data_IF_010834928051
#
_entry.id   IF_010834928051
#
_cell.length_a   1.000
_cell.length_b   1.000
_cell.length_c   1.000
_cell.angle_alpha   90.00
_cell.angle_beta   90.00
_cell.angle_gamma   90.00
#
_symmetry.space_group_name_H-M   'P 1'
#
loop_
_entity.id
_entity.type
_entity.pdbx_description
1 polymer ?
#
# COMPACT_ATOMS: atom_id res chain seq x y z
N UNK A 1 -16.50 1.71 -18.55
CA UNK A 1 -15.89 1.52 -16.81
C UNK A 1 -14.81 2.51 -16.23
N UNK A 2 -13.43 2.31 -16.75
CA UNK A 2 -12.51 3.04 -16.52
C UNK A 2 -13.52 4.71 -15.73
N UNK A 3 -13.90 5.71 -16.91
CA UNK A 3 -14.65 6.94 -16.63
C UNK A 3 -15.48 6.85 -15.13
N UNK A 4 -16.45 5.91 -15.59
CA UNK A 4 -17.64 5.90 -14.01
C UNK A 4 -16.39 5.21 -13.32
N UNK A 5 -15.28 4.60 -13.09
CA UNK A 5 -14.59 4.58 -11.67
C UNK A 5 -13.96 5.88 -11.47
N UNK A 6 -13.27 6.57 -12.76
CA UNK A 6 -13.02 7.71 -12.22
C UNK A 6 -13.50 8.46 -11.16
N UNK A 7 -14.80 8.71 -11.98
CA UNK A 7 -15.82 9.62 -11.33
C UNK A 7 -16.76 9.34 -10.32
N UNK A 8 -16.57 8.11 -9.71
CA UNK A 8 -16.74 7.62 -8.73
C UNK A 8 -15.86 8.11 -7.33
N UNK A 9 -14.78 7.88 -7.51
CA UNK A 9 -13.29 8.62 -7.01
C UNK A 9 -13.70 9.82 -6.78
N UNK A 10 -13.96 10.80 -7.66
CA UNK A 10 -14.41 12.28 -7.35
C UNK A 10 -15.56 12.39 -6.41
N UNK A 11 -16.62 11.86 -6.98
CA UNK A 11 -17.79 12.14 -6.29
C UNK A 11 -18.29 11.60 -4.76
N UNK A 12 -17.37 10.60 -4.69
CA UNK A 12 -17.37 9.70 -3.42
C UNK A 12 -16.51 10.38 -1.88
N UNK A 13 -15.33 11.02 -2.20
CA UNK A 13 -14.43 11.75 -1.27
C UNK A 13 -15.34 13.13 -1.14
N UNK A 14 -16.43 13.18 -1.74
CA UNK A 14 -17.19 15.25 -1.78
C UNK A 14 -18.21 14.78 -0.88
N UNK A 15 -18.72 14.11 -1.23
CA UNK A 15 -20.09 12.67 -0.09
C UNK A 15 -19.46 12.95 1.14
N UNK A 16 -18.66 11.95 1.41
CA UNK A 16 -17.63 11.66 2.68
C UNK A 16 -17.19 13.34 3.55
N UNK A 17 -16.77 14.15 2.43
CA UNK A 17 -16.86 15.72 3.33
C UNK A 17 -18.31 16.19 3.79
N UNK A 18 -19.06 15.78 2.90
CA UNK A 18 -20.67 16.12 2.99
C UNK A 18 -20.92 15.47 4.81
N UNK A 19 -20.68 14.13 4.91
CA UNK A 19 -21.47 13.50 5.89
C UNK A 19 -19.66 14.01 7.36
N UNK A 20 -19.23 14.31 6.86
CA UNK A 20 -18.30 14.78 8.15
C UNK A 20 -18.80 16.10 8.82
N UNK A 21 -19.52 16.99 7.71
CA UNK A 21 -19.80 18.35 8.05
C UNK A 21 -21.51 18.34 8.81
N UNK A 22 -21.90 17.61 8.40
CA UNK A 22 -23.55 16.85 8.84
C UNK A 22 -23.25 16.28 10.44
N UNK A 23 -22.71 15.66 10.47
CA UNK A 23 -22.22 15.13 11.99
C UNK A 23 -21.74 16.00 13.02
N UNK A 24 -20.73 16.65 12.23
CA UNK A 24 -20.40 18.15 13.25
C UNK A 24 -21.30 18.89 13.50
N UNK A 25 -21.56 19.42 12.64
CA UNK A 25 -23.15 20.43 12.71
C UNK A 25 -23.80 19.21 14.08
N UNK A 26 -24.39 18.25 14.17
CA UNK A 26 -25.05 17.70 14.62
C UNK A 26 -24.58 17.70 16.08
N UNK A 27 -23.48 17.33 15.84
CA UNK A 27 -22.61 17.32 17.16
C UNK A 27 -22.11 18.74 18.47
N UNK A 28 -22.14 19.33 17.27
CA UNK A 28 -22.06 21.10 17.94
C UNK A 28 -23.34 21.51 17.95
N UNK A 29 -23.80 21.91 17.14
CA UNK A 29 -25.04 23.22 17.11
C UNK A 29 -26.11 21.66 18.06
N UNK A 30 -26.84 20.96 17.48
CA UNK A 30 -28.05 20.18 18.09
C UNK A 30 -27.70 19.54 19.44
N UNK A 31 -26.73 19.26 19.62
CA UNK A 31 -26.05 18.05 20.71
C UNK A 31 -25.36 19.38 21.80
N UNK A 32 -24.58 19.89 21.17
CA UNK A 32 -23.34 20.90 22.42
C UNK A 32 -23.99 22.06 22.41
N UNK A 33 -24.49 22.80 21.81
CA UNK A 33 -25.02 23.77 22.05
C UNK A 33 -26.22 24.36 22.59
N UNK A 34 -27.58 23.39 21.66
CA UNK A 34 -29.09 23.18 22.05
C UNK A 34 -29.51 22.02 23.25
N UNK A 35 -29.02 20.94 23.25
CA UNK A 35 -29.34 20.44 24.59
C UNK A 35 -28.52 19.95 25.67
N UNK A 36 -27.25 20.79 25.23
CA UNK A 36 -26.23 20.57 26.70
C UNK A 36 -26.09 21.98 27.60
N UNK A 37 -25.64 23.14 26.47
CA UNK A 37 -25.48 24.29 26.97
C UNK A 37 -26.09 24.95 27.22
N UNK A 38 -27.73 25.24 26.28
CA UNK A 38 -29.37 26.03 26.83
C UNK A 38 -30.56 25.25 26.42
N UNK A 39 -30.73 24.18 27.07
CA UNK A 39 -31.64 23.24 26.44
C UNK A 39 -32.95 23.95 27.22
N UNK A 40 -33.13 25.06 27.33
CA UNK A 40 -34.21 25.73 27.83
C UNK A 40 -34.78 26.86 26.57
N UNK A 41 -33.88 27.13 25.74
CA UNK A 41 -34.21 27.79 24.28
C UNK A 41 -35.50 26.42 23.74
N UNK A 42 -35.13 25.69 23.44
CA UNK A 42 -35.30 24.50 22.40
C UNK A 42 -36.52 23.21 22.96
N UNK A 43 -36.37 23.06 24.47
CA UNK A 43 -37.04 21.93 25.25
C UNK A 43 -37.81 22.84 26.40
N UNK A 44 -39.01 22.15 26.50
CA UNK A 44 -40.24 22.64 26.94
C UNK A 44 -40.03 23.12 28.67
N UNK A 45 -39.59 24.11 29.12
CA UNK A 45 -39.37 24.83 30.01
C UNK A 45 -40.09 23.97 31.58
N UNK A 46 -40.97 23.18 30.69
CA UNK A 46 -41.17 22.19 32.12
C UNK A 46 -40.41 21.02 32.08
N UNK A 47 -39.73 20.84 31.36
CA UNK A 47 -38.48 19.45 31.51
C UNK A 47 -37.79 19.92 32.54
N UNK A 48 -37.53 21.30 33.18
CA UNK A 48 -36.22 21.98 33.98
C UNK A 48 -35.07 21.08 33.37
N UNK A 49 -34.59 20.85 32.52
CA UNK A 49 -33.26 20.32 32.02
C UNK A 49 -32.03 21.09 32.28
N UNK A 50 -31.26 20.28 33.07
CA UNK A 50 -29.86 21.34 33.75
C UNK A 50 -29.07 21.65 32.56
N UNK A 51 -28.78 22.99 32.28
CA UNK A 51 -27.83 22.68 31.54
C UNK A 51 -26.21 22.10 32.29
N UNK A 52 -25.31 21.59 31.11
CA UNK A 52 -24.40 20.82 31.65
C UNK A 52 -22.92 21.02 30.46
N UNK A 53 -22.22 21.96 30.90
CA UNK A 53 -21.53 22.94 30.55
C UNK A 53 -20.23 21.90 30.43
N UNK A 54 -20.01 20.85 30.83
CA UNK A 54 -18.15 20.13 31.37
C UNK A 54 -18.92 19.24 30.32
N UNK A 55 -19.94 18.24 30.14
CA UNK A 55 -20.52 17.49 29.30
C UNK A 55 -19.95 17.94 27.83
N UNK A 56 -20.92 19.49 27.88
CA UNK A 56 -20.27 19.75 26.14
C UNK A 56 -19.14 20.35 25.97
N UNK A 57 -18.41 20.89 26.85
CA UNK A 57 -16.44 21.09 26.36
C UNK A 57 -16.18 19.68 26.14
N UNK A 58 -16.30 18.79 27.08
CA UNK A 58 -15.46 17.80 27.05
C UNK A 58 -15.72 16.96 25.49
N UNK A 59 -17.18 17.02 25.11
CA UNK A 59 -17.47 16.86 23.60
C UNK A 59 -16.90 17.17 22.33
N UNK A 60 -16.67 18.62 23.03
CA UNK A 60 -16.38 19.62 21.83
C UNK A 60 -14.95 19.68 21.56
N UNK A 61 -14.03 19.46 22.39
CA UNK A 61 -12.61 19.12 22.77
C UNK A 61 -12.03 17.89 22.05
N UNK A 62 -12.86 16.64 22.61
CA UNK A 62 -12.80 15.95 22.09
C UNK A 62 -12.74 15.21 20.49
N UNK A 63 -14.04 15.99 20.14
CA UNK A 63 -14.37 16.07 18.56
C UNK A 63 -13.48 16.70 17.70
N UNK A 64 -13.14 18.06 17.92
CA UNK A 64 -12.23 18.79 16.97
C UNK A 64 -10.71 18.45 17.30
N UNK A 65 -10.29 17.78 18.32
CA UNK A 65 -8.89 17.07 18.23
C UNK A 65 -8.78 16.04 17.66
N UNK A 66 -10.12 15.09 17.24
CA UNK A 66 -10.20 13.72 16.19
C UNK A 66 -10.32 13.90 15.18
N UNK A 67 -11.08 15.33 14.99
CA UNK A 67 -11.55 15.11 13.61
C UNK A 67 -10.03 16.21 12.80
N UNK A 68 -9.35 16.85 13.49
CA UNK A 68 -8.14 16.71 12.77
C UNK A 68 -7.83 15.95 12.71
N UNK A 69 -7.14 15.29 13.61
CA UNK A 69 -6.01 14.18 13.43
C UNK A 69 -6.52 13.04 11.84
N UNK A 70 -8.10 12.90 11.81
CA UNK A 70 -8.22 12.42 10.46
C UNK A 70 -8.18 13.47 9.46
N UNK A 71 -8.69 14.60 9.50
CA UNK A 71 -8.68 15.48 8.48
C UNK A 71 -7.48 15.91 8.24
N UNK A 72 -6.14 16.32 8.54
CA UNK A 72 -4.80 16.31 8.03
C UNK A 72 -4.14 14.98 6.85
N UNK A 73 -4.04 13.77 7.42
CA UNK A 73 -4.11 12.35 6.73
C UNK A 73 -4.96 12.18 5.71
N UNK A 74 -6.13 12.33 5.83
CA UNK A 74 -7.57 12.73 4.30
C UNK A 74 -6.72 13.35 3.86
N UNK A 75 -6.57 14.57 3.56
CA UNK A 75 -6.30 15.86 2.84
C UNK A 75 -4.76 15.43 2.34
N UNK A 76 -3.68 14.63 2.94
CA UNK A 76 -2.10 14.69 2.40
C UNK A 76 -2.02 13.63 1.27
N UNK A 77 -3.51 12.03 1.77
CA UNK A 77 -3.91 11.25 0.76
C UNK A 77 -4.44 11.72 -0.46
N UNK A 78 -5.61 12.76 -0.45
CA UNK A 78 -6.00 13.44 -1.94
C UNK A 78 -4.95 13.99 -2.35
N UNK A 79 -4.07 14.97 -1.69
CA UNK A 79 -3.12 15.96 -2.40
C UNK A 79 -2.54 14.59 -3.00
N UNK A 80 -1.93 13.68 -2.49
CA UNK A 80 -0.61 12.84 -2.86
C UNK A 80 -1.36 12.09 -4.26
N UNK A 81 -2.76 11.45 -4.23
CA UNK A 81 -3.35 11.36 -5.58
C UNK A 81 -3.70 12.18 -6.79
N UNK A 82 -3.53 13.38 -6.34
CA UNK A 82 -3.27 14.21 -7.78
C UNK A 82 -2.73 14.91 -8.02
N UNK A 83 -1.31 14.94 -6.85
CA UNK A 83 0.20 15.45 -7.15
C UNK A 83 0.69 14.34 -7.96
N UNK A 84 0.86 13.02 -7.70
CA UNK A 84 1.78 12.23 -7.87
C UNK A 84 1.22 11.10 -7.56
N UNK A 85 1.26 10.26 -9.19
CA UNK A 85 -0.22 9.60 -9.19
C UNK A 85 0.58 8.18 -9.22
N UNK A 86 1.83 8.05 -8.68
CA UNK A 86 2.40 6.45 -8.15
C UNK A 86 2.14 5.54 -9.86
N UNK A 87 2.06 6.17 -10.79
CA UNK A 87 1.99 5.47 -12.23
C UNK A 87 3.49 5.67 -12.97
N UNK A 88 3.52 3.91 -13.04
CA UNK A 88 4.75 3.98 -14.12
C UNK A 88 4.67 4.61 -15.75
N UNK A 89 5.91 5.23 -16.12
CA UNK A 89 5.84 6.63 -17.51
C UNK A 89 5.49 5.05 -18.21
N UNK A 90 4.84 5.09 -19.52
CA UNK A 90 4.34 4.44 -20.74
C UNK A 90 5.62 4.08 -21.57
N UNK A 91 6.21 3.03 -21.77
CA UNK A 91 7.30 2.84 -22.63
C UNK A 91 7.13 3.49 -24.40
N UNK A 92 8.09 3.28 -25.07
CA UNK A 92 7.60 3.40 -26.19
C UNK A 92 6.81 2.40 -27.05
N UNK A 93 6.57 2.94 -28.22
CA UNK A 93 5.55 1.97 -29.23
C UNK A 93 6.05 0.77 -29.55
N UNK A 94 7.39 0.47 -29.70
CA UNK A 94 8.10 -0.56 -30.27
C UNK A 94 8.00 -1.82 -29.31
N UNK A 95 7.51 -2.51 -29.70
CA UNK A 95 6.99 -3.79 -29.60
C UNK A 95 8.14 -4.99 -29.79
N UNK A 96 9.30 -5.33 -29.04
CA UNK A 96 9.71 -6.08 -29.45
C UNK A 96 9.23 -7.94 -29.10
N UNK A 97 9.07 -8.54 -29.80
CA UNK A 97 8.67 -10.09 -29.43
C UNK A 97 9.83 -10.79 -28.53
N UNK A 98 9.22 -11.48 -27.12
CA UNK A 98 9.72 -11.71 -26.37
C UNK A 98 10.87 -13.00 -27.23
N UNK A 99 10.46 -13.97 -28.02
CA UNK A 99 11.08 -15.03 -28.68
C UNK A 99 12.69 -14.29 -29.36
N UNK A 100 12.02 -13.02 -30.29
CA UNK A 100 13.42 -12.24 -30.54
C UNK A 100 14.43 -11.84 -29.65
N UNK A 101 13.39 -11.41 -28.46
CA UNK A 101 14.83 -10.77 -27.27
C UNK A 101 15.72 -11.94 -27.17
N UNK A 102 14.95 -13.22 -26.61
CA UNK A 102 15.31 -14.59 -25.87
C UNK A 102 16.32 -14.99 -27.07
N UNK A 103 16.29 -14.86 -28.67
CA UNK A 103 17.15 -15.42 -29.45
C UNK A 103 18.71 -14.36 -29.80
N UNK A 104 18.88 -13.36 -29.07
CA UNK A 104 19.91 -12.44 -29.01
C UNK A 104 19.49 -11.43 -30.19
N UNK A 105 18.38 -11.20 -31.25
CA UNK A 105 17.82 -11.34 -32.60
C UNK A 105 17.65 -9.78 -32.09
N UNK A 106 17.28 -9.60 -31.30
CA UNK A 106 16.76 -8.17 -31.01
C UNK A 106 17.30 -7.02 -29.66
N UNK A 107 17.26 -6.02 -29.61
CA UNK A 107 17.62 -5.62 -28.36
C UNK A 107 16.41 -5.34 -27.24
N UNK A 108 16.69 -5.40 -25.95
CA UNK A 108 15.74 -5.02 -24.91
C UNK A 108 15.02 -3.56 -25.38
N UNK A 109 14.21 -3.48 -25.10
CA UNK A 109 13.54 -1.99 -24.80
C UNK A 109 14.32 -1.28 -24.10
N UNK A 110 13.75 -0.03 -23.89
CA UNK A 110 14.14 0.94 -23.32
C UNK A 110 13.79 0.80 -21.65
N UNK A 111 14.27 0.81 -20.73
CA UNK A 111 13.66 0.49 -19.16
C UNK A 111 14.08 -0.36 -18.62
N UNK A 112 14.52 -1.62 -19.76
CA UNK A 112 15.22 -2.86 -19.05
C UNK A 112 16.21 -2.59 -18.25
N UNK A 113 17.01 -1.46 -18.23
CA UNK A 113 18.60 -1.25 -17.52
C UNK A 113 18.53 -0.95 -16.43
N UNK A 114 16.93 -0.75 -15.34
CA UNK A 114 16.81 -1.04 -14.01
C UNK A 114 17.09 -1.76 -13.63
N UNK A 115 17.01 -3.07 -13.93
CA UNK A 115 16.59 -4.30 -13.99
C UNK A 115 18.19 -5.21 -13.43
N UNK A 116 18.79 -5.21 -15.11
CA UNK A 116 19.82 -6.09 -15.02
C UNK A 116 21.53 -5.35 -14.23
N UNK A 117 20.87 -3.85 -13.62
CA UNK A 117 22.05 -3.12 -12.97
C UNK A 117 21.47 -3.71 -11.82
N UNK A 118 20.65 -4.32 -11.47
CA UNK A 118 20.58 -5.11 -9.66
C UNK A 118 20.87 -5.87 -9.89
N UNK A 119 21.80 -6.77 -8.29
CA UNK A 119 22.07 -7.79 -8.18
C UNK A 119 20.83 -8.75 -7.84
N UNK A 120 19.82 -8.40 -7.95
CA UNK A 120 18.46 -9.34 -7.75
C UNK A 120 17.37 -8.51 -7.92
N UNK A 121 16.27 -9.42 -8.90
CA UNK A 121 14.93 -8.70 -9.18
C UNK A 121 14.26 -9.47 -9.11
N UNK A 122 13.00 -9.32 -9.45
CA UNK A 122 11.58 -10.40 -10.03
C UNK A 122 11.67 -10.64 -11.35
N UNK A 123 11.95 -11.33 -11.74
CA UNK A 123 11.43 -11.75 -13.04
C UNK A 123 10.52 -12.35 -13.56
N UNK A 124 10.46 -13.10 -14.67
CA UNK A 124 9.30 -14.07 -15.40
C UNK A 124 10.28 -15.49 -15.38
N UNK A 125 10.01 -16.77 -15.10
CA UNK A 125 10.49 -18.16 -15.59
C UNK A 125 11.49 -18.62 -16.63
N UNK A 126 11.39 -17.13 -17.55
CA UNK A 126 12.81 -17.39 -18.28
C UNK A 126 14.06 -16.30 -17.96
N UNK A 127 13.69 -15.62 -16.72
CA UNK A 127 15.01 -14.52 -16.08
C UNK A 127 14.42 -13.17 -16.76
N UNK A 128 13.86 -12.85 -17.81
CA UNK A 128 13.40 -11.66 -18.22
C UNK A 128 12.67 -10.53 -17.04
N UNK A 129 12.86 -9.36 -16.85
CA UNK A 129 12.25 -8.65 -16.29
C UNK A 129 10.65 -8.50 -16.68
N UNK A 130 9.71 -8.47 -15.48
CA UNK A 130 8.13 -8.58 -15.96
C UNK A 130 7.72 -7.52 -16.54
N UNK A 131 7.07 -7.48 -18.06
CA UNK A 131 6.41 -6.44 -19.12
C UNK A 131 5.24 -6.01 -18.99
N UNK A 132 4.57 -5.21 -19.19
CA UNK A 132 3.16 -4.80 -18.83
C UNK A 132 3.14 -4.47 -20.91
N UNK A 133 2.26 -5.17 -21.46
CA UNK A 133 1.64 -4.96 -22.93
C UNK A 133 1.01 -3.63 -23.05
N UNK A 134 -0.10 -3.54 -22.02
CA UNK A 134 -0.56 -2.79 -22.48
C UNK A 134 -0.23 -1.47 -21.98
N UNK A 135 1.09 -0.85 -20.63
CA UNK A 135 1.39 -0.14 -20.79
C UNK A 135 2.83 0.36 -21.50
N UNK A 136 3.70 -0.78 -22.09
CA UNK A 136 4.74 -1.04 -22.63
C UNK A 136 6.02 -0.53 -21.83
N UNK A 137 5.91 -0.91 -20.95
CA UNK A 137 6.80 -0.56 -20.12
C UNK A 137 7.14 -1.74 -19.19
N UNK A 138 8.20 -1.84 -18.40
CA UNK A 138 8.59 -3.00 -17.57
C UNK A 138 7.98 -2.45 -16.37
N UNK A 139 7.44 -3.68 -15.16
CA UNK A 139 7.18 -3.70 -14.05
C UNK A 139 8.15 -4.11 -13.00
N UNK A 140 8.66 -2.86 -12.23
CA UNK A 140 9.69 -2.85 -10.63
C UNK A 140 8.69 -3.95 -9.87
N UNK A 141 9.86 -4.31 -8.91
CA UNK A 141 8.93 -5.41 -8.10
C UNK A 141 7.48 -4.80 -7.50
N UNK A 142 6.68 -5.76 -7.24
CA UNK A 142 5.21 -5.41 -6.92
C UNK A 142 4.31 -4.76 -7.45
N UNK A 143 4.49 -4.19 -8.65
CA UNK A 143 4.20 -3.19 -9.47
C UNK A 143 3.17 -4.04 -10.60
N UNK A 144 1.96 -3.35 -10.42
CA UNK A 144 0.54 -3.57 -11.23
C UNK A 144 0.13 -3.20 -12.00
N UNK A 145 -0.56 -3.27 -12.77
CA UNK A 145 -1.52 -3.25 -14.17
C UNK A 145 -2.65 -3.19 -13.22
N UNK A 146 -3.55 -2.02 -13.41
CA UNK A 146 -5.24 -1.60 -12.95
C UNK A 146 -5.43 -1.21 -14.23
N UNK A 147 -6.85 -1.97 -14.91
CA UNK A 147 -7.88 -1.58 -15.72
C UNK A 147 -8.71 -0.29 -15.22
N UNK A 148 -8.90 -0.03 -13.71
CA UNK A 148 -9.56 0.90 -13.53
C UNK A 148 -9.12 2.39 -13.61
N UNK A 149 -7.96 2.43 -13.22
CA UNK A 149 -6.72 3.49 -14.23
C UNK A 149 -5.97 3.32 -15.30
N UNK A 150 -5.84 2.28 -16.02
CA UNK A 150 -5.75 1.92 -17.11
C UNK A 150 -3.54 2.19 -17.25
N UNK A 151 -3.34 1.52 -16.02
CA UNK A 151 -1.88 2.40 -16.02
C UNK A 151 -1.14 1.13 -14.86
N UNK A 152 0.13 0.93 -14.82
CA UNK A 152 0.59 0.37 -14.19
C UNK A 152 1.32 1.40 -12.78
N UNK A 153 0.76 0.66 -11.62
CA UNK A 153 1.14 1.22 -10.36
C UNK A 153 2.31 0.59 -10.04
N UNK A 154 3.33 1.73 -9.29
CA UNK A 154 4.46 0.92 -8.33
C UNK A 154 3.51 0.25 -6.89
N UNK A 155 3.91 -0.76 -6.48
CA UNK A 155 3.30 -1.90 -5.31
C UNK A 155 1.91 -1.04 -4.95
N UNK A 156 1.27 -1.37 -5.99
CA UNK A 156 -0.27 -0.99 -6.10
C UNK A 156 -0.96 -2.44 -5.02
N UNK A 157 -1.30 -1.38 -3.91
CA UNK A 157 -2.42 -1.40 -2.94
C UNK A 157 -3.77 -2.24 -3.63
N UNK A 158 -4.54 -0.87 -3.90
CA UNK A 158 -5.92 -1.21 -4.78
C UNK A 158 -6.69 0.27 -5.35
N UNK A 159 -7.36 0.14 -5.82
CA UNK A 159 -8.53 1.45 -6.24
C UNK A 159 -9.37 1.60 -5.28
N UNK A 160 -9.17 2.43 -4.19
CA UNK A 160 -10.38 2.70 -3.80
C UNK A 160 -11.06 3.93 -3.57
N UNK A 161 -12.51 3.85 -4.38
CA UNK A 161 -13.17 4.97 -4.97
C UNK A 161 -13.76 6.05 -3.34
N UNK A 162 -13.22 5.42 -1.94
CA UNK A 162 -13.60 6.30 -0.89
C UNK A 162 -12.05 7.57 -0.31
N UNK A 163 -11.40 6.89 -1.39
CA UNK A 163 -10.51 8.08 -0.76
C UNK A 163 -9.84 8.48 -2.20
N UNK A 164 -10.94 7.85 -3.18
CA UNK A 164 -10.55 8.89 -4.43
C UNK A 164 -9.48 8.38 -5.51
N UNK A 165 -9.18 7.51 -5.39
CA UNK A 165 -8.11 6.69 -6.00
C UNK A 165 -7.32 5.59 -5.25
N UNK A 166 -6.32 5.69 -6.15
CA UNK A 166 -5.26 4.65 -6.07
C UNK A 166 -4.51 4.39 -4.88
N UNK A 167 -4.38 3.53 -3.93
CA UNK A 167 -3.99 2.90 -3.10
C UNK A 167 -2.57 2.27 -3.24
N UNK A 168 -1.35 2.75 -2.93
CA UNK A 168 -0.08 2.68 -3.73
C UNK A 168 0.77 2.84 -2.44
N UNK A 169 2.43 2.61 -2.99
CA UNK A 169 3.41 2.98 -2.32
C UNK A 169 3.35 4.51 -1.63
N UNK A 170 3.17 5.56 -2.36
CA UNK A 170 3.70 7.03 -1.90
C UNK A 170 2.46 7.47 -1.31
N UNK A 171 1.59 6.56 -0.65
CA UNK A 171 0.11 7.07 -0.15
C UNK A 171 -0.22 5.98 0.61
N UNK A 172 0.09 5.13 0.89
CA UNK A 172 0.06 3.91 1.74
C UNK A 172 0.10 4.17 2.95
N UNK A 173 0.79 4.48 3.67
CA UNK A 173 1.07 5.81 4.95
C UNK A 173 -0.14 6.21 5.62
N UNK A 174 -0.54 6.89 4.56
CA UNK A 174 -1.08 8.22 4.54
C UNK A 174 -2.81 7.77 4.83
N UNK A 175 -3.07 6.38 4.33
CA UNK A 175 -4.19 5.81 4.40
C UNK A 175 -4.25 4.84 5.42
N UNK A 176 -3.30 4.61 6.08
CA UNK A 176 -2.90 3.76 6.86
C UNK A 176 -3.54 4.58 8.40
N UNK A 177 -3.03 6.24 8.08
CA UNK A 177 -3.04 6.81 9.04
C UNK A 177 -4.36 7.68 9.44
N UNK A 178 -5.37 7.67 7.67
CA UNK A 178 -6.32 8.33 7.49
C UNK A 178 -7.79 7.25 8.20
N UNK A 179 -7.14 6.02 7.83
CA UNK A 179 -8.09 4.93 8.42
C UNK A 179 -8.31 4.61 10.15
N UNK A 180 -7.09 4.61 11.05
CA UNK A 180 -7.03 4.38 12.14
C UNK A 180 -7.90 5.82 12.86
N UNK A 181 -7.65 7.33 12.39
CA UNK A 181 -8.32 8.21 13.09
C UNK A 181 -9.40 8.36 12.52
N UNK A 182 -10.06 7.64 11.31
CA UNK A 182 -11.59 7.78 10.86
C UNK A 182 -12.21 6.44 12.16
N UNK A 183 -11.53 5.40 12.41
CA UNK A 183 -12.38 4.67 13.27
C UNK A 183 -12.17 5.21 14.69
N UNK A 184 -11.07 6.33 15.09
CA UNK A 184 -11.53 6.66 16.63
C UNK A 184 -12.72 7.52 16.61
N UNK A 185 -13.09 8.49 15.65
CA UNK A 185 -13.65 9.73 15.19
C UNK A 185 -15.10 9.09 15.24
N UNK A 186 -15.37 7.99 13.86
CA UNK A 186 -16.81 7.23 14.11
C UNK A 186 -17.24 6.90 15.38
N UNK A 187 -16.07 6.27 16.16
CA UNK A 187 -16.61 5.50 17.36
C UNK A 187 -16.97 6.14 18.48
N UNK A 188 -16.55 7.49 18.22
CA UNK A 188 -16.28 8.36 19.49
C UNK A 188 -17.73 8.74 18.54
N UNK A 189 -18.07 9.14 17.97
CA UNK A 189 -19.69 10.13 17.03
C UNK A 189 -20.37 8.87 17.31
N UNK A 190 -20.34 7.54 17.39
CA UNK A 190 -21.66 6.11 17.37
C UNK A 190 -21.43 6.66 18.94
N UNK A 191 -20.38 6.16 20.41
CA UNK A 191 -20.65 6.02 21.55
C UNK A 191 -21.14 6.86 22.04
N UNK A 192 -21.00 9.09 21.33
CA UNK A 192 -21.50 9.94 21.67
C UNK A 192 -22.92 10.17 21.33
N UNK A 193 -23.54 9.96 20.67
CA UNK A 193 -24.64 10.05 19.92
C UNK A 193 -25.75 8.63 20.47
N UNK A 194 -25.21 7.70 20.26
CA UNK A 194 -26.13 6.55 21.15
C UNK A 194 -26.13 6.86 22.53
N UNK A 195 -25.24 7.28 23.43
CA UNK A 195 -25.56 7.64 24.54
C UNK A 195 -26.66 9.11 24.51
N UNK A 196 -26.37 10.21 23.53
CA UNK A 196 -27.21 11.51 24.15
C UNK A 196 -29.01 10.43 23.08
N UNK A 197 -28.57 9.77 22.21
CA UNK A 197 -30.30 9.47 22.28
C UNK A 197 -30.76 8.80 23.38
N UNK A 198 -29.99 7.75 23.79
CA UNK A 198 -30.75 7.16 25.57
C UNK A 198 -31.15 8.47 26.30
N UNK A 199 -30.14 9.36 26.32
CA UNK A 199 -30.85 10.44 27.70
C UNK A 199 -32.01 11.38 27.05
N UNK A 200 -31.70 11.60 25.81
CA UNK A 200 -32.90 11.99 25.33
C UNK A 200 -34.31 11.67 25.44
N UNK A 201 -34.51 10.03 25.43
CA UNK A 201 -35.30 9.37 25.29
C UNK A 201 -36.01 9.49 27.07
N UNK A 202 -34.81 9.12 27.90
CA UNK A 202 -35.09 9.18 29.18
C UNK A 202 -35.93 10.35 29.70
N UNK A 203 -35.07 11.88 29.34
CA UNK A 203 -35.26 12.93 30.08
C UNK A 203 -36.41 13.59 29.34
N UNK A 204 -36.36 13.53 28.03
CA UNK A 204 -37.24 14.54 27.36
C UNK A 204 -38.20 13.48 26.95
N UNK A 205 -38.47 11.87 26.44
CA UNK A 205 -39.48 11.41 26.19
C UNK A 205 -39.74 11.74 24.62
N UNK A 206 -38.57 12.26 23.51
CA UNK A 206 -38.84 12.21 22.74
C UNK A 206 -37.39 11.78 21.57
N UNK A 207 -37.36 12.01 20.80
CA UNK A 207 -35.74 11.19 19.74
C UNK A 207 -35.86 12.28 18.82
N UNK A 208 -34.37 13.12 18.95
CA UNK A 208 -34.36 14.35 17.93
C UNK A 208 -33.91 13.49 16.51
N UNK A 209 -34.54 13.46 15.36
CA UNK A 209 -34.11 13.01 14.22
C UNK A 209 -32.84 12.98 13.85
N UNK A 210 -31.93 14.18 14.04
CA UNK A 210 -30.84 14.07 13.73
C UNK A 210 -29.85 13.55 14.34
N UNK A 211 -30.08 13.21 15.78
CA UNK A 211 -29.25 12.41 16.95
C UNK A 211 -29.71 10.80 16.09
N UNK A 212 -30.85 10.67 15.40
CA UNK A 212 -30.50 9.23 15.03
C UNK A 212 -29.88 8.36 13.69
N UNK A 213 -30.27 10.10 12.61
CA UNK A 213 -29.28 9.37 11.89
C UNK A 213 -28.02 9.87 11.99
N UNK A 214 -27.30 10.66 12.83
CA UNK A 214 -26.10 10.54 13.48
C UNK A 214 -25.35 9.70 13.80
N UNK A 215 -26.43 8.79 14.56
CA UNK A 215 -25.54 7.66 15.21
C UNK A 215 -26.11 6.50 13.94
N UNK A 216 -26.73 6.45 13.13
CA UNK A 216 -26.63 5.42 12.24
C UNK A 216 -25.48 5.42 11.14
N UNK A 217 -25.17 6.80 11.02
CA UNK A 217 -23.81 7.04 10.31
C UNK A 217 -22.32 6.29 11.29
N UNK A 218 -22.59 6.92 12.74
CA UNK A 218 -21.45 6.92 13.33
C UNK A 218 -21.63 5.34 13.65
N UNK A 219 -22.94 4.23 13.57
CA UNK A 219 -22.76 2.68 13.49
C UNK A 219 -22.07 2.28 12.14
N UNK A 220 -22.19 2.87 10.92
CA UNK A 220 -21.96 2.23 9.88
C UNK A 220 -20.59 2.44 9.36
N UNK A 221 -20.35 3.58 9.37
CA UNK A 221 -18.60 3.89 9.65
C UNK A 221 -18.01 3.44 10.43
N UNK A 222 -18.52 3.43 11.28
CA UNK A 222 -17.45 2.43 12.61
C UNK A 222 -17.09 1.12 12.84
N UNK A 223 -18.54 1.03 11.87
CA UNK A 223 -18.26 -1.13 11.24
C UNK A 223 -16.89 -1.07 10.09
N UNK A 224 -17.03 -0.38 8.94
CA UNK A 224 -16.35 -0.17 8.16
C UNK A 224 -14.70 0.19 8.53
N UNK A 225 -14.76 1.20 8.61
CA UNK A 225 -13.44 1.83 9.04
C UNK A 225 -12.39 0.85 10.06
N UNK A 226 -13.51 0.79 10.80
CA UNK A 226 -12.83 -0.48 12.16
C UNK A 226 -11.71 -1.78 11.39
N UNK A 227 -13.18 -1.86 10.62
CA UNK A 227 -12.51 -3.11 9.99
C UNK A 227 -11.37 -3.46 8.80
N UNK A 228 -12.02 -2.04 7.92
CA UNK A 228 -10.64 -1.83 6.76
C UNK A 228 -9.50 -1.63 8.06
N UNK A 229 -9.51 -0.51 8.96
CA UNK A 229 -8.11 -0.58 10.04
C UNK A 229 -7.49 -1.28 9.96
N UNK A 230 -7.84 -2.45 10.50
CA UNK A 230 -7.87 -3.72 11.56
C UNK A 230 -6.34 -4.24 9.78
N UNK A 231 -7.39 -4.69 8.94
CA UNK A 231 -6.99 -4.92 7.79
C UNK A 231 -5.48 -4.51 7.49
N UNK A 232 -5.77 -3.39 6.89
CA UNK A 232 -4.49 -2.60 6.43
C UNK A 232 -3.33 -2.79 7.61
N UNK A 233 -3.70 -2.61 8.41
CA UNK A 233 -2.48 -2.96 9.92
C UNK A 233 -2.35 -4.27 9.68
N UNK A 234 -2.95 -5.24 9.51
CA UNK A 234 -2.77 -6.78 9.37
C UNK A 234 -1.91 -6.97 8.14
N UNK A 235 -2.05 -6.52 7.28
CA UNK A 235 -1.51 -6.46 5.70
C UNK A 235 -0.19 -5.82 5.64
N UNK A 236 0.23 -4.83 6.61
CA UNK A 236 1.17 -3.96 6.74
C UNK A 236 2.18 -4.61 7.36
N UNK A 237 1.71 -5.66 8.67
CA UNK A 237 2.63 -5.68 9.22
C UNK A 237 3.25 -7.62 9.00
N UNK A 238 2.37 -8.06 7.76
CA UNK A 238 2.83 -9.18 7.21
C UNK A 238 3.37 -8.49 5.53
N UNK A 239 4.10 -7.60 5.38
CA UNK A 239 4.32 -6.60 4.24
C UNK A 239 3.30 -7.43 3.07
N UNK A 240 2.75 -7.45 3.28
CA UNK A 240 1.64 -7.49 2.03
C UNK A 240 0.63 -6.44 1.51
N UNK A 241 0.49 -6.02 0.10
CA UNK A 241 -0.42 -5.53 -0.83
C UNK A 241 -1.76 -6.08 -0.95
N UNK A 242 -2.96 -5.87 -0.92
CA UNK A 242 -4.20 -6.48 -1.26
C UNK A 242 -4.32 -7.73 -2.60
N UNK A 243 -3.60 -6.90 -3.37
CA UNK A 243 -3.51 -7.80 -4.47
C UNK A 243 -2.48 -8.86 -4.35
N UNK A 244 -1.65 -8.85 -3.59
CA UNK A 244 -0.91 -10.12 -3.21
C UNK A 244 -1.07 -10.89 -2.48
N UNK A 245 -2.44 -10.56 -1.42
CA UNK A 245 -3.49 -11.20 -1.12
C UNK A 245 -3.87 -12.65 -1.86
N UNK A 246 -4.65 -11.81 -2.72
CA UNK A 246 -5.26 -13.35 -3.96
C UNK A 246 -5.27 -14.35 -4.00
N UNK A 247 -3.79 -14.34 -4.59
CA UNK A 247 -3.55 -15.78 -4.66
C UNK A 247 -1.91 -16.37 -4.25
N UNK A 248 -2.04 -15.73 -2.60
CA UNK A 248 -1.26 -15.54 -1.90
C UNK A 248 -0.46 -16.88 -1.57
N UNK A 249 -1.80 -18.30 -1.50
CA UNK A 249 -1.01 -19.32 -1.47
C UNK A 249 -0.13 -20.56 -2.28
N UNK A 250 -0.73 -19.95 -3.58
CA UNK A 250 -0.38 -20.46 -4.77
C UNK A 250 0.41 -19.63 -5.35
N UNK A 251 0.98 -18.73 -5.05
CA UNK A 251 2.15 -17.56 -5.69
C UNK A 251 3.37 -18.25 -5.20
N UNK A 252 4.01 -18.32 -6.65
CA UNK A 252 5.75 -18.38 -6.40
C UNK A 252 6.28 -16.84 -7.32
N UNK A 253 7.23 -16.40 -6.62
CA UNK A 253 8.14 -15.74 -7.05
C UNK A 253 9.58 -16.27 -7.96
N UNK A 254 9.73 -16.14 -8.90
CA UNK A 254 11.00 -16.26 -9.72
C UNK A 254 11.59 -14.87 -9.68
N UNK A 255 13.18 -15.04 -9.22
CA UNK A 255 13.69 -13.97 -9.01
C UNK A 255 15.37 -14.71 -9.71
N UNK A 256 15.66 -13.24 -10.86
CA UNK A 256 17.20 -12.96 -11.13
C UNK A 256 18.26 -12.81 -10.44
N UNK A 257 18.77 -13.77 -9.89
CA UNK A 257 20.11 -13.55 -8.91
C UNK A 257 21.52 -13.63 -9.48
N UNK A 258 22.14 -12.89 -9.29
CA UNK A 258 23.72 -12.23 -9.95
C UNK A 258 24.25 -13.27 -9.08
N UNK A 259 25.40 -13.87 -10.33
CA UNK A 259 26.55 -15.26 -10.32
C UNK A 259 27.44 -14.42 -9.80
N UNK A 260 28.90 -15.12 -9.64
CA UNK A 260 29.68 -14.40 -10.38
C UNK A 260 30.64 -16.37 -11.15
N UNK A 261 31.78 -15.76 -11.28
CA UNK A 261 32.72 -17.15 -12.08
C UNK A 261 32.61 -18.59 -11.63
N UNK A 262 32.89 -18.23 -10.13
CA UNK A 262 32.75 -19.26 -9.39
C UNK A 262 31.57 -20.54 -8.85
N UNK A 263 30.43 -19.42 -8.66
CA UNK A 263 29.22 -20.32 -8.59
C UNK A 263 28.77 -20.38 -10.04
N UNK A 264 29.10 -19.85 -11.35
CA UNK A 264 28.91 -20.45 -12.68
C UNK A 264 29.27 -21.60 -12.57
N UNK A 265 30.70 -21.86 -12.46
CA UNK A 265 31.21 -23.40 -12.72
C UNK A 265 30.58 -23.91 -11.82
N UNK A 266 29.86 -24.08 -10.54
CA UNK A 266 29.42 -24.85 -9.30
C UNK A 266 27.79 -25.36 -10.38
N UNK A 267 27.20 -24.28 -10.79
CA UNK A 267 26.23 -24.11 -11.83
C UNK A 267 26.37 -25.51 -12.97
N UNK A 268 27.27 -25.42 -13.49
CA UNK A 268 27.35 -25.86 -14.95
C UNK A 268 28.29 -27.09 -14.57
N UNK A 269 28.36 -27.42 -13.03
CA UNK A 269 28.79 -28.77 -12.89
C UNK A 269 27.90 -30.35 -12.95
N UNK A 270 28.38 -30.95 -13.80
CA UNK A 270 27.55 -32.36 -14.43
C UNK A 270 26.48 -32.68 -12.92
N UNK A 271 26.76 -32.35 -11.74
CA UNK A 271 26.73 -33.49 -10.45
C UNK A 271 25.42 -32.08 -10.01
N UNK A 272 25.18 -30.97 -10.08
CA UNK A 272 24.29 -29.95 -9.76
C UNK A 272 22.95 -30.21 -10.65
N UNK A 273 21.79 -29.80 -9.57
CA UNK A 273 20.47 -29.66 -10.62
C UNK A 273 20.51 -28.72 -11.01
N UNK A 274 20.12 -28.07 -12.68
CA UNK A 274 19.90 -28.07 -13.53
C UNK A 274 19.60 -26.58 -13.25
N UNK A 275 19.62 -25.59 -13.54
CA UNK A 275 19.49 -23.80 -12.63
C UNK A 275 19.66 -23.40 -14.15
N UNK A 276 18.38 -22.47 -14.76
CA UNK A 276 18.16 -21.97 -15.87
C UNK A 276 19.08 -20.69 -15.67
N UNK A 277 19.61 -20.27 -16.09
CA UNK A 277 20.76 -19.06 -16.18
C UNK A 277 20.59 -18.04 -17.02
N UNK A 278 20.75 -16.57 -17.19
CA UNK A 278 20.58 -15.84 -18.38
C UNK A 278 21.80 -14.68 -18.24
N UNK A 279 22.08 -14.48 -19.47
CA UNK A 279 23.18 -13.01 -19.50
C UNK A 279 22.71 -12.18 -20.45
N UNK A 280 23.17 -11.10 -19.53
CA UNK A 280 22.69 -9.64 -19.66
C UNK A 280 24.18 -9.12 -20.33
N UNK A 281 24.19 -8.69 -21.50
CA UNK A 281 25.76 -7.65 -22.43
C UNK A 281 25.92 -6.36 -21.36
N UNK A 282 26.63 -5.49 -20.99
CA UNK A 282 26.85 -4.32 -20.38
C UNK A 282 25.95 -2.98 -20.77
N UNK A 283 26.01 -2.71 -22.55
CA UNK A 283 25.01 -1.90 -22.69
C UNK A 283 23.63 -2.28 -22.08
N UNK A 284 23.57 -3.73 -21.92
CA UNK A 284 22.25 -3.89 -21.29
C UNK A 284 20.91 -4.20 -22.18
N UNK A 285 21.48 -4.08 -23.87
CA UNK A 285 20.81 -4.23 -25.08
C UNK A 285 20.85 -5.54 -24.76
N UNK A 286 21.47 -6.73 -24.91
CA UNK A 286 21.06 -7.84 -25.04
C UNK A 286 21.25 -9.08 -24.24
N UNK A 287 20.35 -9.92 -24.62
CA UNK A 287 20.23 -11.21 -23.61
C UNK A 287 20.97 -12.35 -24.48
N UNK A 288 21.72 -13.20 -24.01
CA UNK A 288 21.72 -14.63 -24.32
C UNK A 288 21.27 -15.22 -22.95
N UNK A 289 20.98 -16.92 -23.73
CA UNK A 289 20.48 -18.00 -22.44
C UNK A 289 21.24 -18.79 -22.61
N UNK A 290 22.47 -18.63 -23.69
CA UNK A 290 23.13 -19.54 -23.52
C UNK A 290 24.06 -20.05 -22.58
N UNK A 291 24.26 -21.72 -22.43
CA UNK A 291 25.08 -21.94 -21.20
C UNK A 291 26.36 -21.67 -21.62
N UNK A 292 26.84 -21.91 -22.81
CA UNK A 292 28.89 -21.67 -23.12
C UNK A 292 28.36 -20.36 -24.01
N UNK A 293 28.15 -19.60 -23.32
CA UNK A 293 28.09 -17.82 -23.57
C UNK A 293 29.96 -17.15 -22.67
N UNK A 294 30.63 -17.26 -23.51
CA UNK A 294 31.54 -17.29 -22.93
C UNK A 294 31.55 -15.39 -22.27
N UNK A 295 31.88 -14.93 -20.77
CA UNK A 295 31.64 -14.06 -20.41
C UNK A 295 33.21 -13.25 -20.86
N UNK A 296 32.34 -12.50 -21.95
CA UNK A 296 33.58 -10.76 -22.27
C UNK A 296 33.15 -10.48 -21.30
N UNK A 297 34.44 -9.61 -20.43
CA UNK A 297 34.49 -8.95 -19.05
C UNK A 297 33.59 -7.78 -19.09
N UNK A 298 32.63 -7.95 -19.47
CA UNK A 298 31.52 -6.67 -18.78
C UNK A 298 29.92 -7.48 -19.16
N UNK A 299 29.87 -8.50 -19.29
CA UNK A 299 28.10 -9.34 -18.95
C UNK A 299 27.90 -9.57 -17.65
N UNK A 300 27.03 -9.44 -17.11
CA UNK A 300 26.20 -9.95 -15.90
C UNK A 300 25.41 -11.18 -16.44
N UNK A 301 25.72 -12.24 -15.41
CA UNK A 301 24.86 -13.35 -15.45
C UNK A 301 24.34 -13.68 -13.80
N UNK A 302 22.68 -14.27 -14.37
CA UNK A 302 22.21 -14.38 -13.11
C UNK A 302 21.84 -16.18 -13.06
N UNK A 303 21.38 -16.13 -12.16
CA UNK A 303 20.53 -17.67 -11.53
C UNK A 303 19.27 -17.16 -11.58
N UNK A 304 18.32 -18.18 -12.31
CA UNK A 304 16.97 -17.79 -11.75
C UNK A 304 16.52 -18.67 -11.56
N UNK A 305 15.96 -18.51 -9.81
CA UNK A 305 15.38 -18.97 -8.78
C UNK A 305 14.07 -18.90 -8.54
N UNK A 306 13.16 -19.79 -7.94
CA UNK A 306 12.40 -19.70 -7.29
C UNK A 306 11.83 -20.03 -6.14
N UNK A 307 10.72 -19.35 -5.07
CA UNK A 307 10.38 -19.15 -4.13
C UNK A 307 9.38 -20.53 -4.17
N UNK A 308 9.18 -20.64 -2.76
CA UNK A 308 8.05 -22.27 -2.56
C UNK A 308 6.75 -21.06 -3.11
N UNK A 309 5.94 -21.78 -3.11
CA UNK A 309 4.54 -21.75 -3.47
C UNK A 309 3.76 -20.81 -1.99
N UNK A 310 3.36 -19.73 -1.57
CA UNK A 310 2.87 -19.05 -0.58
C UNK A 310 3.95 -18.63 0.12
N UNK A 311 5.30 -18.54 -0.11
CA UNK A 311 6.41 -17.81 0.40
C UNK A 311 6.37 -16.17 0.55
N UNK A 312 6.74 -15.26 1.36
CA UNK A 312 6.59 -14.11 0.99
C UNK A 312 7.93 -13.42 1.29
N UNK A 313 8.49 -12.96 0.41
CA UNK A 313 9.64 -12.75 -0.12
C UNK A 313 10.03 -10.95 0.18
N UNK A 314 9.34 -10.36 0.77
CA UNK A 314 9.58 -8.81 1.59
C UNK A 314 9.10 -9.09 3.09
N UNK A 315 8.91 -10.18 4.25
CA UNK A 315 8.70 -10.27 4.94
C UNK A 315 9.75 -10.33 5.79
N UNK A 316 9.96 -9.40 6.12
CA UNK A 316 11.07 -9.00 7.36
C UNK A 316 10.96 -9.29 8.85
N UNK A 317 9.60 -9.92 9.57
CA UNK A 317 9.06 -10.57 10.47
C UNK A 317 8.16 -9.00 10.73
N UNK A 318 7.27 -8.75 11.31
CA UNK A 318 5.82 -7.75 11.44
C UNK A 318 6.21 -6.43 12.16
N UNK A 319 7.35 -6.52 13.32
CA UNK A 319 8.01 -4.63 13.31
C UNK A 319 8.66 -4.50 12.43
N UNK A 320 9.52 -5.10 11.56
CA UNK A 320 10.29 -4.02 10.65
C UNK A 320 9.83 -3.99 9.40
N UNK A 321 8.68 -4.69 9.15
CA UNK A 321 7.66 -4.46 7.70
C UNK A 321 6.62 -3.57 8.24
N UNK A 322 5.93 -3.45 9.42
CA UNK A 322 5.48 -1.85 10.07
C UNK A 322 6.57 -1.09 9.55
N UNK A 323 7.45 -0.98 10.26
CA UNK A 323 8.92 0.05 10.27
C UNK A 323 9.18 0.52 8.86
N UNK A 324 8.95 -0.34 8.18
CA UNK A 324 9.15 -0.11 6.48
C UNK A 324 7.89 0.94 5.65
N UNK A 325 6.93 0.78 6.32
CA UNK A 325 5.91 1.73 5.90
C UNK A 325 5.52 3.29 6.59
N UNK A 326 5.68 2.75 8.01
CA UNK A 326 5.05 3.77 8.88
C UNK A 326 6.30 4.66 9.30
N UNK A 327 7.75 4.35 9.04
CA UNK A 327 8.60 4.86 9.88
C UNK A 327 9.30 4.48 11.31
N UNK A 328 10.27 5.00 11.55
CA UNK A 328 10.93 3.99 12.91
C UNK A 328 10.88 4.33 14.17
N UNK A 329 10.06 6.43 14.08
CA UNK A 329 10.06 6.59 15.60
C UNK A 329 7.90 6.65 15.34
N UNK A 330 7.93 6.24 17.08
CA UNK A 330 6.55 6.56 17.34
C UNK A 330 5.45 8.16 16.69
N UNK A 331 6.36 8.44 16.53
CA UNK A 331 5.85 10.44 16.26
C UNK A 331 5.46 10.28 14.81
N UNK A 332 6.58 9.68 13.95
CA UNK A 332 6.07 8.98 12.37
C UNK A 332 4.84 8.40 12.07
N UNK A 333 4.45 7.34 13.36
CA UNK A 333 3.51 6.49 13.17
C UNK A 333 1.92 7.63 13.52
N UNK A 334 2.04 8.77 14.06
CA UNK A 334 1.36 9.36 14.59
C UNK A 334 1.24 10.35 13.39
N UNK A 335 2.37 11.06 13.16
CA UNK A 335 2.48 12.59 13.10
C UNK A 335 2.15 12.61 11.41
N UNK A 336 0.91 13.28 10.21
CA UNK A 336 1.24 13.03 8.95
C UNK A 336 2.23 14.15 8.19
N UNK A 337 3.38 13.65 8.41
CA UNK A 337 4.42 14.23 7.89
C UNK A 337 5.75 13.54 6.99
N UNK A 338 6.43 12.86 7.41
CA UNK A 338 7.25 12.26 6.56
C UNK A 338 6.65 11.42 5.61
N UNK A 339 7.27 10.85 4.30
CA UNK A 339 6.83 9.80 3.48
C UNK A 339 7.41 8.58 4.41
N UNK A 340 7.00 7.71 3.38
CA UNK A 340 7.14 6.02 4.12
C UNK A 340 8.56 5.88 3.70
N UNK A 341 9.42 5.12 4.63
CA UNK A 341 10.65 4.66 4.51
C UNK A 341 11.19 4.06 3.07
N UNK A 342 9.67 3.06 3.11
CA UNK A 342 10.18 2.19 1.76
C UNK A 342 9.96 3.03 0.36
N UNK A 343 9.62 4.19 0.15
CA UNK A 343 9.42 4.82 -1.11
C UNK A 343 10.82 5.40 -1.84
N UNK A 344 12.09 5.09 -0.68
CA UNK A 344 13.34 5.17 -1.10
C UNK A 344 14.11 3.90 -1.36
N UNK A 345 14.07 3.56 -2.53
CA UNK A 345 14.86 2.44 -3.60
C UNK A 345 16.49 2.86 -3.67
N UNK A 346 17.17 1.60 -3.45
CA UNK A 346 18.25 1.64 -3.73
C UNK A 346 18.71 1.14 -4.96
N UNK A 347 19.63 1.84 -5.66
CA UNK A 347 20.10 2.13 -7.36
C UNK A 347 20.67 0.85 -7.65
N UNK A 348 21.30 0.07 -6.57
CA UNK A 348 22.01 -1.19 -6.98
C UNK A 348 21.40 -2.69 -6.12
N UNK A 349 21.34 -2.61 -4.93
CA UNK A 349 21.02 -3.58 -4.62
C UNK A 349 19.07 -3.68 -4.63
N UNK A 350 18.31 -4.67 -3.89
CA UNK A 350 16.96 -4.84 -4.44
C UNK A 350 16.06 -3.77 -4.04
N UNK A 351 15.18 -3.70 -4.88
CA UNK A 351 14.13 -2.36 -4.73
C UNK A 351 13.12 -2.36 -3.54
N UNK A 352 13.14 -3.42 -2.87
CA UNK A 352 12.76 -3.87 -1.24
C UNK A 352 13.39 -4.67 -0.94
N UNK A 353 13.65 -4.29 0.83
CA UNK A 353 14.37 -5.61 1.60
C UNK A 353 13.66 -7.02 1.20
N UNK A 354 14.46 -7.87 1.21
CA UNK A 354 14.09 -9.46 1.25
C UNK A 354 13.99 -9.83 2.87
N UNK A 355 13.45 -10.90 2.98
CA UNK A 355 13.20 -11.62 3.98
C UNK A 355 13.55 -13.09 3.43
N UNK A 356 13.65 -13.88 4.77
CA UNK A 356 13.95 -15.18 4.82
C UNK A 356 13.82 -16.06 3.92
N UNK A 357 12.43 -15.50 2.97
CA UNK A 357 12.41 -16.69 2.03
C UNK A 357 13.15 -16.64 1.23
N UNK A 358 13.76 -15.42 0.24
CA UNK A 358 14.48 -15.44 -0.51
C UNK A 358 15.75 -15.68 0.19
N UNK A 359 16.31 -15.66 1.35
CA UNK A 359 17.35 -16.27 1.53
C UNK A 359 17.55 -18.25 1.40
N UNK A 360 16.61 -18.71 2.29
CA UNK A 360 16.14 -20.15 2.04
C UNK A 360 16.27 -19.83 0.58
N UNK A 361 15.54 -19.67 -0.49
CA UNK A 361 15.40 -19.74 -1.82
C UNK A 361 16.82 -20.13 -2.23
N UNK A 362 17.71 -19.02 -2.12
CA UNK A 362 19.34 -18.96 -1.96
C UNK A 362 19.96 -20.12 -1.95
N UNK A 363 19.68 -20.71 -0.60
CA UNK A 363 20.33 -21.94 0.41
C UNK A 363 20.04 -22.77 -0.32
N UNK A 364 18.74 -23.31 -0.65
CA UNK A 364 17.97 -24.43 -1.39
C UNK A 364 18.75 -24.78 -2.19
N UNK A 365 19.23 -23.49 -3.19
CA UNK A 365 19.44 -23.33 -4.50
C UNK A 365 21.82 -24.09 -4.92
N UNK A 366 21.82 -24.01 -3.69
CA UNK A 366 23.16 -24.77 -3.44
C UNK A 366 24.32 -23.82 -4.07
N UNK A 367 23.44 -22.53 -4.54
CA UNK A 367 25.02 -21.29 -4.80
C UNK A 367 24.84 -20.22 -3.36
N UNK A 368 25.99 -20.94 -3.34
CA UNK A 368 26.37 -20.15 -1.62
C UNK A 368 26.23 -18.46 -1.95
N UNK A 369 25.72 -17.60 -0.70
CA UNK A 369 25.41 -16.79 -0.43
C UNK A 369 25.82 -15.67 0.00
N UNK A 370 27.59 -15.77 -0.58
CA UNK A 370 28.40 -14.79 -1.00
C UNK A 370 28.49 -13.01 -1.34
N UNK A 371 27.34 -13.61 -2.30
CA UNK A 371 26.86 -12.44 -3.18
C UNK A 371 25.62 -11.75 -2.69
N UNK A 372 24.47 -11.74 -1.70
CA UNK A 372 23.69 -11.01 -1.14
C UNK A 372 23.58 -10.84 -0.32
N UNK A 373 24.81 -10.95 0.56
CA UNK A 373 24.73 -10.41 2.17
C UNK A 373 24.81 -9.07 2.30
N UNK A 374 25.05 -8.40 1.83
CA UNK A 374 25.15 -6.84 2.35
C UNK A 374 24.20 -5.84 2.16
N UNK A 375 23.09 -6.27 1.93
CA UNK A 375 22.14 -5.31 1.64
C UNK A 375 20.83 -5.52 3.16
N UNK A 376 21.15 -6.22 4.02
CA UNK A 376 19.49 -6.57 5.09
C UNK A 376 19.87 -6.07 6.01
N UNK A 377 20.83 -5.78 6.58
CA UNK A 377 21.24 -5.92 8.11
C UNK A 377 21.50 -4.50 8.94
N UNK A 378 21.89 -3.07 8.02
CA UNK A 378 21.95 -1.89 8.70
C UNK A 378 20.89 -1.01 7.29
N UNK A 379 19.94 -1.25 8.17
CA UNK A 379 18.71 -0.09 7.37
C UNK A 379 17.86 0.62 8.93
#
# INVERSE_FOLDING_TARGET
MRAANIGTAIAVPLALLAVIGYVTFVNVDVICVHYLLDPSSHYDAILKLPTRTGAALAILIIHFILLLLMLIPYARLLLSMVSNSNYIPRGSEELVDRATILSGAANLPKGAEKFYKRDIFVCDYQGLPNYCTECRCYKPDRAHHSSDVGRCVIRMDHFCPWVGGMVAELNHKWFIQFLVYASFFSVFILATMAYMLHDQLRRVGSLNAHTIVATAFGGMFSLFSVGMAGNTIYLAMQNLTTIETLDQKARSYYFAVLINGRQREAIDSPQSAPIHTITYTRDGQKVSISPNASPGGDSRTYAVLQTRAGDRPWDLGSSNNWKQIMGRSWLDWLLPIQRSPMCRHDRSGPEYPFGAAVDRMVEDSGIGMDSLVHTSHNV
#
